data_IF_485041943987
#
_entry.id   IF_485041943987
#
_cell.length_a   1.000
_cell.length_b   1.000
_cell.length_c   1.000
_cell.angle_alpha   90.00
_cell.angle_beta   90.00
_cell.angle_gamma   90.00
#
_symmetry.space_group_name_H-M   'P 1'
#
loop_
_entity.id
_entity.type
_entity.pdbx_description
1 polymer ?
#
# COMPACT_ATOMS: atom_id res chain seq x y z
N UNK A 1 24.37 -20.31 1.48
CA UNK A 1 23.15 -19.62 0.24
C UNK A 1 22.83 -21.33 0.04
N UNK A 2 21.27 -20.25 -0.45
CA UNK A 2 20.64 -21.47 -1.05
C UNK A 2 20.47 -21.28 -2.42
N UNK A 3 20.40 -22.35 -3.36
CA UNK A 3 20.33 -22.03 -4.54
C UNK A 3 18.92 -21.57 -5.36
N UNK A 4 19.02 -20.74 -6.35
CA UNK A 4 18.04 -19.76 -6.40
C UNK A 4 18.43 -19.45 -8.13
N UNK A 5 17.51 -19.05 -8.90
CA UNK A 5 17.37 -18.51 -10.58
C UNK A 5 17.45 -17.37 -10.85
N UNK A 6 17.64 -16.33 -9.71
CA UNK A 6 18.02 -15.19 -9.17
C UNK A 6 18.32 -14.35 -10.68
N UNK A 7 19.56 -14.89 -11.40
CA UNK A 7 20.20 -14.75 -12.73
C UNK A 7 18.78 -14.83 -13.82
N UNK A 8 17.90 -15.59 -13.69
CA UNK A 8 17.03 -15.77 -14.99
C UNK A 8 15.78 -14.95 -14.74
N UNK A 9 15.43 -14.06 -13.42
CA UNK A 9 14.71 -13.18 -13.26
C UNK A 9 14.72 -12.14 -14.16
N UNK A 10 13.39 -11.79 -14.88
CA UNK A 10 12.72 -10.53 -15.54
C UNK A 10 12.57 -9.49 -14.47
N UNK A 11 13.18 -8.62 -14.68
CA UNK A 11 13.18 -6.90 -13.98
C UNK A 11 11.81 -6.18 -14.86
N UNK A 12 11.00 -5.69 -14.53
CA UNK A 12 9.98 -4.92 -15.19
C UNK A 12 9.84 -3.62 -14.31
N UNK A 13 9.65 -2.87 -14.49
CA UNK A 13 8.80 -1.21 -14.28
C UNK A 13 7.59 -1.43 -13.77
N UNK A 14 6.87 -1.47 -12.70
CA UNK A 14 5.80 -0.99 -12.05
C UNK A 14 5.79 0.11 -11.52
N UNK A 15 5.04 0.29 -11.92
CA UNK A 15 4.16 1.88 -11.63
C UNK A 15 2.84 2.02 -11.58
N UNK A 16 2.60 3.05 -10.28
CA UNK A 16 1.53 3.35 -9.62
C UNK A 16 1.45 4.72 -9.01
N UNK A 17 0.27 5.40 -8.44
CA UNK A 17 0.64 6.59 -7.71
C UNK A 17 0.22 6.67 -5.88
N UNK A 18 0.53 7.53 -5.42
CA UNK A 18 -0.14 7.93 -3.84
C UNK A 18 -1.21 7.53 -4.06
N UNK A 19 -2.13 6.80 -3.11
CA UNK A 19 -3.69 6.55 -3.31
C UNK A 19 -4.33 7.71 -2.17
N UNK A 20 -5.96 8.04 -2.66
CA UNK A 20 -6.24 8.41 -1.65
C UNK A 20 -6.97 7.62 -0.41
N UNK A 21 -7.33 8.31 0.94
CA UNK A 21 -7.84 7.27 1.85
C UNK A 21 -8.88 6.35 1.29
N UNK A 22 -9.40 5.52 1.42
CA UNK A 22 -10.70 4.98 0.82
C UNK A 22 -11.50 4.27 1.87
N UNK A 23 -13.00 4.73 1.52
CA UNK A 23 -13.89 4.25 2.43
C UNK A 23 -15.37 3.99 1.49
N UNK A 24 -15.92 2.87 1.83
CA UNK A 24 -17.41 2.78 0.96
C UNK A 24 -18.57 3.01 2.30
N UNK A 25 -18.56 3.59 3.28
CA UNK A 25 -19.41 4.33 4.11
C UNK A 25 -19.22 4.67 5.21
N UNK A 26 -19.77 5.22 5.93
CA UNK A 26 -19.76 6.70 7.10
C UNK A 26 -19.17 5.54 8.45
N UNK A 27 -19.34 4.14 8.47
CA UNK A 27 -18.94 3.60 9.72
C UNK A 27 -18.29 2.36 9.23
N UNK A 28 -17.49 1.47 9.80
CA UNK A 28 -16.84 0.42 10.60
C UNK A 28 -17.62 -0.33 11.63
N UNK A 29 -18.21 -1.44 11.29
CA UNK A 29 -18.73 -2.48 11.79
C UNK A 29 -17.31 -3.42 12.82
N UNK A 30 -18.05 -3.16 14.41
CA UNK A 30 -17.22 -3.91 14.82
C UNK A 30 -17.63 -5.46 15.38
N UNK A 31 -17.04 -6.21 15.84
CA UNK A 31 -16.94 -7.79 15.84
C UNK A 31 -18.51 -8.08 16.55
N UNK A 32 -19.08 -6.97 17.55
CA UNK A 32 -20.16 -7.13 18.63
C UNK A 32 -21.18 -6.31 18.02
N UNK A 33 -20.64 -5.88 16.11
CA UNK A 33 -22.03 -5.02 15.69
C UNK A 33 -22.37 -3.62 15.68
N UNK A 34 -21.21 -2.90 16.92
CA UNK A 34 -21.35 -1.23 16.93
C UNK A 34 -20.72 -0.76 15.81
N UNK A 35 -21.28 0.49 15.40
CA UNK A 35 -20.49 1.38 14.41
C UNK A 35 -19.41 2.16 14.81
N UNK A 36 -18.27 2.13 14.15
CA UNK A 36 -17.25 3.12 14.65
C UNK A 36 -17.12 4.02 13.34
N UNK A 37 -16.18 5.33 13.62
CA UNK A 37 -15.56 5.82 12.92
C UNK A 37 -14.20 6.16 13.48
N UNK A 38 -13.59 5.36 12.27
CA UNK A 38 -11.66 5.36 12.56
C UNK A 38 -11.27 5.32 11.11
N UNK A 39 -10.06 5.96 11.43
CA UNK A 39 -9.34 5.57 9.97
C UNK A 39 -8.85 4.78 9.83
N UNK A 40 -8.42 4.25 8.19
CA UNK A 40 -7.72 3.16 8.05
C UNK A 40 -7.29 2.96 6.45
N UNK A 41 -7.66 2.01 5.54
CA UNK A 41 -6.98 2.13 4.18
C UNK A 41 -6.54 3.33 3.32
N UNK A 42 -5.40 2.78 2.30
CA UNK A 42 -5.20 4.43 1.56
C UNK A 42 -4.07 5.61 1.82
N UNK A 43 -3.75 6.56 1.32
CA UNK A 43 -2.95 7.30 1.70
C UNK A 43 -1.71 7.30 2.05
N UNK A 44 -1.11 8.41 2.67
CA UNK A 44 0.16 8.42 3.68
C UNK A 44 -0.16 8.70 5.19
N UNK A 45 -0.07 7.53 5.60
CA UNK A 45 0.29 7.39 7.41
C UNK A 45 1.12 7.89 7.75
N UNK A 46 0.91 8.72 8.55
CA UNK A 46 2.54 10.16 8.96
C UNK A 46 2.84 9.35 10.10
N UNK A 47 2.31 8.12 11.04
CA UNK A 47 2.46 8.15 12.12
C UNK A 47 2.20 6.59 12.62
N UNK A 48 2.60 5.81 11.41
CA UNK A 48 2.73 4.26 11.73
C UNK A 48 3.39 3.78 10.55
N UNK A 49 4.33 3.52 10.64
CA UNK A 49 5.55 2.67 9.94
C UNK A 49 5.96 1.53 9.89
N UNK A 50 6.27 0.53 9.33
CA UNK A 50 6.59 -0.74 8.75
C UNK A 50 8.43 -1.19 10.15
N UNK A 51 7.64 -2.13 11.07
CA UNK A 51 8.38 -2.38 12.52
C UNK A 51 7.74 -1.68 13.59
N UNK A 52 6.27 -0.79 13.07
CA UNK A 52 5.38 -0.22 14.73
C UNK A 52 4.84 -1.24 15.01
N UNK A 53 4.21 -1.23 16.07
CA UNK A 53 3.25 -2.34 16.67
C UNK A 53 1.71 -2.65 15.97
N UNK A 54 1.35 -3.74 15.36
CA UNK A 54 0.16 -4.02 14.90
C UNK A 54 -0.97 -3.65 15.71
N UNK A 55 -1.23 -3.49 16.96
CA UNK A 55 -2.11 -3.28 17.31
C UNK A 55 -1.89 -2.09 18.54
N UNK A 56 -2.97 -1.58 18.77
CA UNK A 56 -2.74 -0.34 19.90
C UNK A 56 -3.31 1.07 19.11
N UNK A 57 -3.93 0.98 18.15
CA UNK A 57 -3.78 1.89 17.40
C UNK A 57 -5.66 2.41 17.12
N UNK A 58 -6.09 3.27 17.47
CA UNK A 58 -7.69 3.64 16.99
C UNK A 58 -8.13 3.70 15.46
N UNK A 59 -7.69 2.19 15.16
CA UNK A 59 -8.11 2.00 13.45
C UNK A 59 -8.69 1.18 12.91
N UNK A 60 -8.63 0.77 12.12
CA UNK A 60 -9.14 -1.02 10.89
C UNK A 60 -8.80 -0.67 9.46
N UNK A 61 -7.72 -1.52 9.40
CA UNK A 61 -6.86 -1.64 8.46
C UNK A 61 -6.33 -0.51 8.13
N UNK A 62 -5.51 -0.17 8.91
CA UNK A 62 -4.62 1.21 8.85
C UNK A 62 -3.41 0.63 7.68
N UNK A 63 -2.63 1.31 6.64
CA UNK A 63 -1.62 0.65 5.90
C UNK A 63 -0.74 1.91 6.14
N UNK A 64 1.09 0.95 6.74
CA UNK A 64 1.65 1.85 7.39
C UNK A 64 2.65 2.74 6.10
N UNK A 65 3.00 3.86 6.28
CA UNK A 65 3.57 4.94 5.47
C UNK A 65 2.98 4.96 3.81
N UNK A 66 3.44 5.13 2.67
CA UNK A 66 2.52 5.66 1.45
C UNK A 66 2.03 3.81 0.70
N UNK A 67 0.82 4.07 1.32
CA UNK A 67 -0.21 3.35 0.25
C UNK A 67 -0.03 3.37 -1.20
N UNK A 68 -0.31 2.38 -2.04
CA UNK A 68 0.04 3.31 -3.47
C UNK A 68 -1.53 2.53 -4.38
N UNK A 69 -1.26 2.51 -5.53
CA UNK A 69 -2.45 2.49 -6.48
C UNK A 69 -2.34 2.46 -7.74
N UNK A 70 -2.71 2.11 -8.98
CA UNK A 70 -2.49 2.54 -10.52
C UNK A 70 -4.16 3.10 -10.67
N UNK A 71 -5.16 3.10 -10.25
CA UNK A 71 -6.30 3.45 -10.54
C UNK A 71 -7.21 2.76 -9.16
N UNK A 72 -7.95 3.96 -8.25
CA UNK A 72 -8.49 3.07 -6.90
C UNK A 72 -10.12 2.78 -7.71
N UNK A 73 -10.29 3.59 -9.07
CA UNK A 73 -12.40 3.59 -9.54
C UNK A 73 -11.79 1.88 -10.04
N UNK A 74 -11.00 1.52 -10.98
CA UNK A 74 -10.67 0.29 -11.47
C UNK A 74 -9.62 -0.73 -10.94
N UNK A 75 -9.73 -1.12 -9.44
CA UNK A 75 -9.13 -1.74 -8.44
C UNK A 75 -8.85 -3.35 -8.93
N UNK A 76 -10.25 -3.71 -9.95
CA UNK A 76 -10.36 -4.90 -10.25
C UNK A 76 -9.42 -4.97 -12.03
N UNK A 77 -9.19 -4.55 -12.41
CA UNK A 77 -8.60 -4.22 -13.89
C UNK A 77 -7.84 -4.69 -13.79
N UNK A 78 -6.73 -5.00 -15.11
CA UNK A 78 -5.57 -5.76 -15.38
C UNK A 78 -4.39 -5.05 -14.77
N UNK A 79 -4.59 -3.48 -14.80
CA UNK A 79 -3.18 -3.28 -14.30
C UNK A 79 -2.82 -2.60 -13.08
N UNK A 80 -4.08 -2.75 -11.98
CA UNK A 80 -3.93 -3.11 -10.51
C UNK A 80 -3.48 -4.21 -10.27
N UNK A 81 -4.27 -5.59 -11.29
CA UNK A 81 -4.01 -6.98 -10.94
C UNK A 81 -2.40 -6.75 -11.21
N UNK A 82 -1.97 -6.50 -12.34
CA UNK A 82 -0.47 -6.81 -12.17
C UNK A 82 0.57 -5.93 -11.58
N UNK A 83 0.14 -4.64 -10.53
CA UNK A 83 0.91 -3.82 -9.71
C UNK A 83 0.78 -4.69 -8.57
N UNK A 84 -0.18 -5.55 -8.47
CA UNK A 84 0.12 -6.37 -6.84
C UNK A 84 0.94 -7.78 -7.27
N UNK A 85 0.64 -8.11 -8.53
CA UNK A 85 1.83 -9.86 -8.82
C UNK A 85 2.94 -9.46 -8.74
N UNK A 86 3.31 -7.94 -9.55
CA UNK A 86 4.55 -7.97 -9.76
C UNK A 86 5.44 -7.21 -8.40
N UNK A 87 4.88 -6.38 -8.04
CA UNK A 87 5.19 -6.36 -6.73
C UNK A 87 5.85 -7.10 -5.55
N UNK A 88 7.17 -7.08 -5.20
CA UNK A 88 7.60 -7.71 -4.57
C UNK A 88 8.16 -7.15 -3.11
N UNK A 89 7.65 -7.37 -1.58
CA UNK A 89 8.42 -7.06 -0.44
C UNK A 89 9.96 -6.95 -0.87
N UNK A 90 10.72 -5.66 -0.49
CA UNK A 90 11.56 -5.41 -0.72
C UNK A 90 12.12 -4.71 -2.13
N UNK A 91 11.97 -5.10 -3.05
CA UNK A 91 11.71 -3.98 -4.01
C UNK A 91 12.01 -2.33 -3.64
N UNK A 92 12.71 -1.86 -4.84
CA UNK A 92 13.56 -0.34 -4.78
C UNK A 92 11.89 0.52 -5.53
N UNK A 93 11.72 1.45 -4.20
CA UNK A 93 10.53 2.32 -5.00
C UNK A 93 11.34 3.51 -5.28
N UNK A 94 11.01 4.47 -6.24
CA UNK A 94 11.35 5.85 -6.60
C UNK A 94 10.34 6.64 -6.77
N UNK A 95 10.56 8.02 -6.07
CA UNK A 95 9.14 8.78 -5.96
C UNK A 95 9.66 9.78 -8.02
N UNK A 96 8.57 9.84 -8.81
CA UNK A 96 9.01 9.71 -9.58
C UNK A 96 8.74 11.36 -10.35
N UNK A 97 7.89 12.15 -9.29
CA UNK A 97 7.23 13.30 -9.44
C UNK A 97 7.14 13.86 -8.56
N UNK A 98 6.60 15.41 -8.15
CA UNK A 98 6.43 15.70 -7.22
C UNK A 98 7.26 16.49 -6.14
N UNK A 99 7.53 16.90 -5.01
CA UNK A 99 8.80 17.64 -4.43
C UNK A 99 9.66 16.78 -3.82
N UNK A 100 9.03 15.45 -4.10
CA UNK A 100 10.07 14.46 -3.14
C UNK A 100 10.44 13.48 -4.64
N UNK A 101 10.50 14.53 -6.01
CA UNK A 101 11.64 13.63 -6.87
C UNK A 101 12.59 12.42 -6.47
N UNK A 102 12.94 12.00 -6.83
CA UNK A 102 14.09 10.98 -6.72
C UNK A 102 14.30 10.41 -5.11
N UNK A 103 13.69 10.57 -4.63
CA UNK A 103 13.42 9.76 -3.31
C UNK A 103 13.50 8.09 -3.53
N UNK A 104 14.29 7.21 -2.89
CA UNK A 104 14.59 5.75 -3.10
C UNK A 104 13.79 5.38 -1.77
N UNK A 105 12.89 4.69 -1.76
CA UNK A 105 12.35 3.66 -0.43
C UNK A 105 12.59 2.23 -0.84
N UNK A 106 11.98 1.27 0.16
CA UNK A 106 11.61 0.17 -0.12
C UNK A 106 10.19 0.31 0.22
#
# INVERSE_FOLDING_TARGET
>A
MLRTNKDKLVMISVQGRVSYPVRRGPYRITYDGKPVVVPGVGGITYNIKVGDCAFGWEADHVEPGVSTVVNEEKRDEGPNCAYNILACMGNQARVVSGEAKGALRV
#
